data_IF_420206577455
#
_entry.id   IF_420206577455
#
_cell.length_a   1.000
_cell.length_b   1.000
_cell.length_c   1.000
_cell.angle_alpha   90.00
_cell.angle_beta   90.00
_cell.angle_gamma   90.00
#
_symmetry.space_group_name_H-M   'P 1'
#
loop_
_entity.id
_entity.type
_entity.pdbx_description
1 polymer ?
#
# COMPACT_ATOMS: atom_id res chain seq x y z
N UNK A 1 5.05 12.61 -5.99
CA UNK A 1 5.64 11.72 -4.84
C UNK A 1 3.92 11.71 -4.21
N UNK A 2 3.68 10.19 -3.71
CA UNK A 2 2.15 9.24 -3.84
C UNK A 2 1.66 9.69 -1.99
N UNK A 3 2.98 10.29 -1.16
CA UNK A 3 2.66 10.33 0.23
C UNK A 3 2.14 11.33 0.53
N UNK A 4 1.66 12.54 0.10
CA UNK A 4 1.40 13.49 0.48
C UNK A 4 -0.01 13.97 -0.38
N UNK A 5 -0.90 12.90 -1.36
CA UNK A 5 -1.46 12.94 -1.97
C UNK A 5 -3.22 12.38 -1.18
N UNK A 6 -3.76 13.93 -0.67
CA UNK A 6 -5.03 13.67 -0.33
C UNK A 6 -5.93 14.31 -1.13
N UNK A 7 -6.65 13.56 -1.93
CA UNK A 7 -7.78 13.78 -2.83
C UNK A 7 -8.53 13.17 -2.50
N UNK A 8 -10.17 13.87 -1.91
CA UNK A 8 -10.90 12.24 -1.90
C UNK A 8 -11.59 11.65 -2.98
N UNK A 9 -11.43 12.24 -3.75
CA UNK A 9 -11.95 11.48 -5.45
C UNK A 9 -11.16 11.07 -6.18
N UNK A 10 -9.57 10.87 -5.64
CA UNK A 10 -8.81 9.91 -6.59
C UNK A 10 -8.70 8.68 -5.61
N UNK A 11 -8.80 7.35 -6.44
CA UNK A 11 -8.44 6.35 -6.00
C UNK A 11 -7.31 5.85 -7.19
N UNK A 12 -6.76 4.56 -5.97
CA UNK A 12 -5.70 3.63 -7.12
C UNK A 12 -6.48 2.63 -7.33
N UNK A 13 -6.36 2.37 -8.67
CA UNK A 13 -6.98 0.39 -8.72
C UNK A 13 -5.83 -0.61 -9.30
N UNK A 14 -5.03 -1.18 -7.98
CA UNK A 14 -4.41 -2.34 -8.32
C UNK A 14 -4.89 -3.48 -8.67
N UNK A 15 -4.10 -3.95 -9.79
CA UNK A 15 -4.48 -5.18 -11.00
C UNK A 15 -3.70 -6.16 -10.01
N UNK A 16 -4.53 -7.35 -9.91
CA UNK A 16 -3.28 -8.91 -9.77
C UNK A 16 -4.03 -9.62 -10.87
N UNK A 17 -3.49 -9.83 -11.90
CA UNK A 17 -3.57 -10.29 -12.96
C UNK A 17 -2.64 -12.46 -12.80
N UNK A 18 -3.51 -12.84 -12.66
CA UNK A 18 -2.92 -14.60 -12.58
C UNK A 18 -3.32 -15.03 -14.18
N UNK A 19 -1.91 -15.49 -14.57
CA UNK A 19 -1.81 -15.75 -15.33
C UNK A 19 -2.32 -17.01 -15.60
N UNK A 20 -2.44 -17.91 -14.89
CA UNK A 20 -2.53 -19.89 -15.20
C UNK A 20 -4.09 -19.81 -14.94
N UNK A 21 -4.63 -18.91 -14.10
CA UNK A 21 -6.47 -19.14 -13.96
C UNK A 21 -6.95 -18.41 -14.79
N UNK A 22 -6.32 -17.29 -15.44
CA UNK A 22 -7.03 -16.11 -16.21
C UNK A 22 -7.89 -15.34 -15.03
N UNK A 23 -7.49 -15.36 -13.96
CA UNK A 23 -8.50 -14.65 -12.93
C UNK A 23 -7.72 -13.24 -12.71
N UNK A 24 -9.01 -11.95 -13.07
CA UNK A 24 -8.15 -10.83 -12.51
C UNK A 24 -8.79 -10.15 -11.38
N UNK A 25 -7.84 -9.82 -10.32
CA UNK A 25 -8.49 -9.10 -9.06
C UNK A 25 -8.29 -7.65 -9.18
N UNK A 26 -9.21 -7.37 -8.92
CA UNK A 26 -9.09 -5.29 -9.03
C UNK A 26 -9.19 -5.16 -7.35
N UNK A 27 -8.26 -4.31 -6.67
CA UNK A 27 -8.52 -3.57 -5.78
C UNK A 27 -8.33 -1.92 -6.00
N UNK A 28 -9.18 -1.72 -5.30
CA UNK A 28 -9.53 -0.25 -5.43
C UNK A 28 -9.30 0.69 -3.76
N UNK A 29 -8.43 1.51 -3.98
CA UNK A 29 -8.06 2.00 -2.70
C UNK A 29 -7.80 3.84 -3.34
N UNK A 30 -8.58 4.27 -1.66
CA UNK A 30 -8.26 5.53 -1.77
C UNK A 30 -7.10 6.12 -1.77
N UNK A 31 -6.70 7.43 -2.46
CA UNK A 31 -5.40 7.95 -2.92
C UNK A 31 -4.65 8.00 -0.51
N UNK A 32 -5.36 8.72 -0.30
CA UNK A 32 -5.40 8.94 1.68
C UNK A 32 -4.83 7.51 1.90
N UNK A 33 -5.45 6.54 1.56
CA UNK A 33 -4.80 5.18 1.90
C UNK A 33 -3.61 4.72 1.79
N UNK A 34 -3.60 4.77 0.11
CA UNK A 34 -2.42 4.85 -0.41
C UNK A 34 -1.15 5.83 0.39
N UNK A 35 -1.23 7.02 0.17
CA UNK A 35 -0.71 7.78 1.05
C UNK A 35 -0.27 7.94 2.73
N UNK A 36 -1.39 7.37 3.05
CA UNK A 36 -0.93 7.03 4.49
C UNK A 36 0.51 5.33 4.67
N UNK A 37 -0.05 4.78 4.10
CA UNK A 37 0.74 3.65 4.00
C UNK A 37 2.01 3.32 3.94
N UNK A 38 2.15 4.29 1.97
CA UNK A 38 3.93 4.87 1.58
C UNK A 38 4.64 5.45 2.90
N UNK A 39 3.87 6.50 3.43
CA UNK A 39 4.70 7.43 4.59
C UNK A 39 4.64 6.53 5.41
N UNK A 40 4.04 5.75 5.79
CA UNK A 40 4.42 4.90 7.32
C UNK A 40 5.16 3.72 6.89
N UNK A 41 5.24 2.73 5.64
CA UNK A 41 6.23 2.38 5.51
C UNK A 41 7.86 2.64 5.41
N UNK A 42 7.80 3.68 4.16
CA UNK A 42 8.93 4.78 4.55
C UNK A 42 9.54 5.16 5.54
N UNK A 43 8.68 5.24 7.08
CA UNK A 43 9.66 5.42 8.25
C UNK A 43 9.91 4.50 8.91
N UNK A 44 9.58 3.69 8.54
CA UNK A 44 9.61 2.23 9.40
C UNK A 44 11.35 1.99 8.67
N UNK A 45 11.24 1.83 7.59
CA UNK A 45 12.43 1.79 5.94
C UNK A 45 13.11 2.66 7.15
N UNK A 46 13.42 3.84 6.98
CA UNK A 46 14.33 4.71 7.75
C UNK A 46 14.78 4.29 9.23
N UNK A 47 13.82 3.80 9.81
CA UNK A 47 14.46 3.30 11.22
C UNK A 47 14.80 2.15 11.14
N UNK A 48 14.52 0.93 10.49
CA UNK A 48 15.10 0.15 10.52
C UNK A 48 16.71 0.06 9.91
N UNK A 49 16.94 1.14 8.40
CA UNK A 49 17.97 1.13 8.07
C UNK A 49 19.03 1.95 8.96
N UNK A 50 18.36 3.08 9.87
CA UNK A 50 19.37 3.89 10.72
C UNK A 50 19.63 2.93 11.93
N UNK A 51 19.06 1.26 12.49
CA UNK A 51 19.32 -0.03 13.26
C UNK A 51 20.75 0.19 12.37
N UNK A 52 20.56 -0.39 11.28
CA UNK A 52 21.55 -1.19 11.00
C UNK A 52 22.97 -0.28 10.37
N UNK A 53 23.01 0.75 10.73
CA UNK A 53 24.28 1.64 10.57
C UNK A 53 24.03 2.11 8.97
N UNK A 54 23.50 2.68 7.99
CA UNK A 54 23.94 1.90 6.87
C UNK A 54 23.09 4.30 6.57
N UNK A 55 23.84 4.96 5.56
CA UNK A 55 23.45 5.24 5.27
C UNK A 55 22.41 5.54 4.18
N UNK A 56 20.88 6.07 3.93
CA UNK A 56 20.18 5.81 3.29
C UNK A 56 20.26 7.26 2.27
N UNK A 57 19.56 6.78 1.16
CA UNK A 57 19.06 7.59 0.22
C UNK A 57 17.30 7.54 0.19
N UNK A 58 17.31 8.61 0.26
CA UNK A 58 15.54 9.07 0.47
C UNK A 58 14.60 8.68 -0.85
N UNK A 59 15.27 8.20 -1.85
CA UNK A 59 14.67 7.80 -3.33
C UNK A 59 14.30 6.38 -2.68
N UNK A 60 14.61 5.13 -2.43
CA UNK A 60 14.48 4.20 -2.53
C UNK A 60 13.87 3.05 -2.11
N UNK A 61 13.00 3.68 -0.58
CA UNK A 61 11.76 2.68 -0.81
C UNK A 61 10.26 3.23 -0.64
N UNK A 62 9.31 3.72 -1.54
CA UNK A 62 7.72 4.04 -1.50
C UNK A 62 7.53 2.58 -2.03
N UNK A 63 6.93 1.28 -0.90
CA UNK A 63 6.19 0.52 -2.00
C UNK A 63 4.78 0.24 -1.28
N UNK A 64 3.82 0.66 -2.29
CA UNK A 64 2.87 0.47 -1.79
C UNK A 64 2.06 -1.11 -1.55
N UNK A 65 1.71 -1.80 -0.59
CA UNK A 65 1.19 -3.02 -0.66
C UNK A 65 -0.24 -3.65 0.21
N UNK A 66 -0.76 -4.39 -0.33
CA UNK A 66 -1.89 -5.19 0.13
C UNK A 66 -1.76 -5.94 1.54
N UNK A 67 -2.37 -6.07 2.61
CA UNK A 67 -2.05 -7.25 3.38
C UNK A 67 -3.11 -8.22 3.09
N UNK A 68 -2.57 -9.47 3.45
CA UNK A 68 -3.75 -10.96 3.51
C UNK A 68 -3.74 -11.22 4.93
N UNK A 69 -5.16 -11.59 4.88
CA UNK A 69 -5.70 -12.32 6.08
C UNK A 69 -4.92 -13.45 6.55
N UNK A 70 -4.30 -13.31 7.78
CA UNK A 70 -3.57 -14.38 8.87
C UNK A 70 -2.14 -13.84 8.82
N UNK A 71 -1.91 -12.79 8.23
CA UNK A 71 -0.58 -12.16 7.97
C UNK A 71 -0.24 -10.96 9.15
N UNK A 72 0.70 -10.78 9.69
CA UNK A 72 1.06 -9.52 10.90
C UNK A 72 1.71 -8.36 10.52
N UNK A 73 1.66 -7.66 9.66
CA UNK A 73 2.65 -6.42 9.29
C UNK A 73 3.15 -5.24 10.56
N UNK A 74 4.48 -4.73 10.30
CA UNK A 74 4.66 -3.85 11.12
C UNK A 74 4.26 -2.70 11.42
N UNK A 75 3.25 -2.14 10.44
CA UNK A 75 2.47 -0.95 10.55
C UNK A 75 1.06 -1.03 9.87
N UNK A 76 -0.07 -0.34 10.42
CA UNK A 76 -1.36 -0.56 10.26
C UNK A 76 -1.62 -0.57 8.23
N UNK A 77 -1.88 -1.92 7.85
CA UNK A 77 -1.93 -2.37 6.34
C UNK A 77 -3.31 -2.27 5.62
N UNK A 78 -3.53 -1.36 4.86
CA UNK A 78 -4.67 -2.35 4.12
C UNK A 78 -4.59 -3.56 3.77
N UNK A 79 -5.96 -4.13 3.67
CA UNK A 79 -5.86 -5.50 3.28
C UNK A 79 -6.69 -5.75 1.85
N UNK A 80 -6.30 -7.14 1.36
CA UNK A 80 -6.99 -7.35 0.12
C UNK A 80 -8.87 -7.34 0.40
N UNK A 81 -8.81 -8.19 1.55
CA UNK A 81 -9.92 -8.40 1.73
C UNK A 81 -10.70 -7.13 2.01
N UNK A 82 -10.45 -5.94 2.58
CA UNK A 82 -11.12 -4.66 2.60
C UNK A 82 -11.34 -3.93 1.02
N UNK A 83 -10.93 -4.07 0.16
CA UNK A 83 -10.60 -3.56 -1.30
C UNK A 83 -10.72 -4.03 -2.79
N UNK A 84 -10.83 -5.21 -2.28
CA UNK A 84 -11.48 -6.42 -3.62
C UNK A 84 -12.60 -5.90 -4.09
N UNK A 85 -12.66 -5.39 -5.30
CA UNK A 85 -14.18 -5.36 -6.07
C UNK A 85 -14.89 -3.57 -5.26
N UNK A 86 -14.20 -2.96 -4.50
CA UNK A 86 -14.48 -2.22 -4.00
C UNK A 86 -15.10 -0.98 -4.93
N UNK A 87 -15.94 -1.00 -5.55
CA UNK A 87 -16.64 -0.03 -6.92
C UNK A 87 -17.07 0.46 -6.24
N UNK A 88 -18.42 0.29 -5.00
CA UNK A 88 -19.17 1.14 -4.35
C UNK A 88 -18.40 2.22 -3.07
N UNK A 89 -17.10 2.19 -3.45
CA UNK A 89 -16.76 2.86 -2.41
C UNK A 89 -17.03 2.83 -0.80
N UNK A 90 -17.70 1.57 -0.42
CA UNK A 90 -18.24 0.93 0.69
C UNK A 90 -17.07 1.43 1.70
N UNK A 91 -17.30 2.19 2.72
CA UNK A 91 -16.42 2.75 3.90
C UNK A 91 -16.44 1.98 4.96
#
# INVERSE_FOLDING_TARGET
KNETVDIPTLFYCFVNISKDTNVFKFYIVPSKVVANYVKGQHALWLAEKKKEGKKVKDGEMRIFRLGVKGEKYPIPTPTAEQYEDNWEFKL
#
